data_IF_940037509493
#
_entry.id   IF_940037509493
#
_cell.length_a   1.000
_cell.length_b   1.000
_cell.length_c   1.000
_cell.angle_alpha   90.00
_cell.angle_beta   90.00
_cell.angle_gamma   90.00
#
_symmetry.space_group_name_H-M   'P 1'
#
loop_
_entity.id
_entity.type
_entity.pdbx_description
1 polymer ?
#
# COMPACT_ATOMS: atom_id res chain seq x y z
N UNK A 1 -8.18 0.74 19.76
CA UNK A 1 -7.41 -0.50 19.17
C UNK A 1 -8.28 -1.21 18.27
N UNK A 2 -8.03 -0.78 16.87
CA UNK A 2 -8.86 -1.87 15.71
C UNK A 2 -7.70 -3.28 15.78
N UNK A 3 -8.32 -4.42 15.95
CA UNK A 3 -7.31 -5.61 16.27
C UNK A 3 -7.79 -6.35 14.86
N UNK A 4 -6.39 -6.58 14.17
CA UNK A 4 -6.77 -8.15 12.93
C UNK A 4 -6.25 -8.95 12.54
N UNK A 5 -6.91 -10.17 12.36
CA UNK A 5 -6.21 -11.67 12.41
C UNK A 5 -5.13 -11.38 11.02
N UNK A 6 -4.45 -12.48 10.51
CA UNK A 6 -3.55 -12.52 10.08
C UNK A 6 -3.66 -13.59 9.55
N UNK A 7 -3.19 -14.29 8.21
CA UNK A 7 -3.13 -15.76 8.32
C UNK A 7 -1.81 -15.94 8.21
N UNK A 8 -0.99 -17.25 8.74
CA UNK A 8 -0.01 -17.79 8.98
C UNK A 8 1.06 -17.49 7.50
N UNK A 9 0.35 -17.42 6.08
CA UNK A 9 1.15 -17.08 5.29
C UNK A 9 1.90 -15.38 5.14
N UNK A 10 0.47 -14.91 5.09
CA UNK A 10 0.75 -13.26 5.54
C UNK A 10 1.88 -13.03 6.90
N UNK A 11 2.02 -13.57 7.61
CA UNK A 11 2.61 -13.35 8.80
C UNK A 11 3.89 -13.77 8.23
N UNK A 12 4.68 -14.85 7.93
CA UNK A 12 5.77 -14.98 6.85
C UNK A 12 6.14 -13.65 6.36
N UNK A 13 5.17 -13.29 5.26
CA UNK A 13 4.89 -12.70 4.24
C UNK A 13 5.85 -10.83 4.78
N UNK A 14 4.85 -11.00 5.52
CA UNK A 14 5.43 -9.70 6.75
C UNK A 14 7.14 -9.58 7.17
N UNK A 15 6.69 -10.76 7.82
CA UNK A 15 8.91 -11.21 8.46
C UNK A 15 9.47 -10.68 7.60
N UNK A 16 9.09 -11.45 6.62
CA UNK A 16 10.02 -10.55 5.17
C UNK A 16 10.17 -10.17 4.26
N UNK A 17 9.16 -9.08 4.64
CA UNK A 17 9.33 -7.49 4.11
C UNK A 17 10.27 -6.71 5.05
N UNK A 18 9.95 -7.12 6.56
CA UNK A 18 10.80 -6.54 7.52
C UNK A 18 12.00 -7.03 7.73
N UNK A 19 12.29 -8.02 7.33
CA UNK A 19 13.89 -8.15 7.13
C UNK A 19 14.52 -7.61 6.26
N UNK A 20 13.87 -7.21 5.29
CA UNK A 20 14.51 -6.76 3.57
C UNK A 20 14.39 -5.37 3.63
N UNK A 21 13.60 -4.71 5.10
CA UNK A 21 13.23 -2.90 4.86
C UNK A 21 14.72 -2.50 6.44
N UNK A 22 14.78 -3.52 7.13
CA UNK A 22 15.74 -2.97 8.26
C UNK A 22 16.99 -3.16 7.81
N UNK A 23 17.26 -2.54 7.14
CA UNK A 23 18.69 -2.11 6.93
C UNK A 23 19.07 -0.87 7.31
N UNK A 24 20.17 -0.23 7.84
CA UNK A 24 20.99 0.37 8.07
C UNK A 24 20.51 2.01 7.53
N UNK A 25 20.25 2.87 7.20
CA UNK A 25 20.02 3.90 8.65
C UNK A 25 18.91 3.95 9.79
N UNK A 26 17.91 3.42 9.12
CA UNK A 26 16.80 3.28 9.30
C UNK A 26 15.78 2.69 11.06
N UNK A 27 16.82 1.64 11.73
CA UNK A 27 16.66 1.48 13.10
C UNK A 27 15.55 0.72 12.33
N UNK A 28 15.06 -0.32 13.41
CA UNK A 28 14.21 -1.10 13.50
C UNK A 28 12.93 -1.43 13.29
N UNK A 29 12.39 -1.60 12.32
CA UNK A 29 10.96 -1.21 11.50
C UNK A 29 10.08 -2.49 12.60
N UNK A 30 9.35 -1.78 13.06
CA UNK A 30 8.03 -2.93 13.74
C UNK A 30 7.16 -3.40 13.08
N UNK A 31 6.35 -4.33 13.20
CA UNK A 31 5.29 -5.20 12.53
C UNK A 31 4.39 -3.86 12.25
N UNK A 32 3.70 -3.12 13.30
CA UNK A 32 3.14 -2.38 12.99
C UNK A 32 3.06 -1.22 11.53
N UNK A 33 4.60 -0.82 12.10
CA UNK A 33 5.10 0.26 10.90
C UNK A 33 5.07 -0.58 9.46
N UNK A 34 5.50 -1.66 9.37
CA UNK A 34 5.61 -2.54 8.11
C UNK A 34 3.59 -2.59 7.89
N UNK A 35 3.36 -3.05 8.37
CA UNK A 35 1.77 -3.14 8.15
C UNK A 35 1.20 -1.69 7.36
N UNK A 36 1.43 -0.50 7.94
CA UNK A 36 1.11 0.82 7.92
C UNK A 36 2.07 1.32 6.57
N UNK A 37 3.01 0.65 6.38
CA UNK A 37 3.79 1.02 4.74
C UNK A 37 3.10 0.60 3.72
N UNK A 38 2.63 -0.52 4.38
CA UNK A 38 2.49 -1.75 2.83
C UNK A 38 0.56 -1.15 2.43
N UNK A 39 0.07 -0.72 3.57
CA UNK A 39 -1.27 -0.68 3.19
C UNK A 39 -1.70 0.59 2.87
N UNK A 40 -0.25 1.55 3.14
CA UNK A 40 -0.57 3.20 2.54
C UNK A 40 0.08 2.89 1.00
N UNK A 41 0.69 2.04 0.53
CA UNK A 41 1.08 2.07 -0.47
C UNK A 41 0.34 1.68 -1.52
N UNK A 42 -0.19 0.51 -1.27
CA UNK A 42 -1.68 -0.25 -1.31
C UNK A 42 -2.91 1.12 -1.84
N UNK A 43 -3.05 1.37 -0.98
CA UNK A 43 -4.04 2.68 -1.31
C UNK A 43 -3.91 3.58 -2.08
N UNK A 44 -2.67 3.99 -1.67
CA UNK A 44 -1.84 5.25 -2.75
C UNK A 44 -1.57 5.07 -4.51
N UNK A 45 -1.50 3.51 -4.19
CA UNK A 45 -1.57 2.39 -5.79
C UNK A 45 -2.91 2.61 -6.50
N UNK A 46 -3.87 2.31 -5.61
CA UNK A 46 -5.24 1.98 -5.89
C UNK A 46 -6.21 3.50 -6.00
N UNK A 47 -5.33 4.27 -5.89
CA UNK A 47 -5.86 5.71 -6.06
C UNK A 47 -7.08 6.36 -4.62
N UNK A 48 -7.15 5.50 -3.54
CA UNK A 48 -7.65 5.85 -2.24
C UNK A 48 -6.75 7.54 -1.45
N UNK A 49 -5.67 7.05 -1.55
CA UNK A 49 -5.10 8.24 -0.63
C UNK A 49 -4.10 9.29 -2.04
N UNK A 50 -3.30 10.24 -1.80
CA UNK A 50 -3.15 10.61 -2.81
C UNK A 50 -1.44 10.49 -2.55
N UNK A 51 -0.35 10.38 -3.96
CA UNK A 51 0.94 10.81 -3.84
C UNK A 51 1.27 11.56 -3.21
N UNK A 52 2.30 12.01 -2.08
CA UNK A 52 2.93 12.58 -1.04
C UNK A 52 3.71 13.45 -2.15
N UNK A 53 3.25 14.86 -2.41
CA UNK A 53 3.87 16.01 -3.16
C UNK A 53 2.64 15.98 -4.80
N UNK A 54 1.71 15.09 -4.83
CA UNK A 54 0.74 15.04 -5.68
C UNK A 54 -0.69 15.58 -5.00
N UNK A 55 -0.98 16.72 -5.12
CA UNK A 55 -2.58 16.95 -4.77
C UNK A 55 -3.67 16.48 -5.06
N UNK A 56 -3.64 16.45 -6.64
CA UNK A 56 -4.74 16.41 -7.12
C UNK A 56 -5.40 15.40 -7.13
N UNK A 57 -6.70 15.62 -7.51
CA UNK A 57 -7.97 14.70 -7.43
C UNK A 57 -8.19 13.03 -7.43
N UNK A 58 -7.36 12.52 -6.26
CA UNK A 58 -7.25 11.14 -6.43
C UNK A 58 -8.28 10.53 -7.71
N UNK A 59 -8.10 9.80 -8.51
CA UNK A 59 -9.04 8.98 -9.55
C UNK A 59 -8.63 7.53 -8.85
N UNK A 60 -9.51 6.76 -8.23
CA UNK A 60 -9.58 5.25 -7.94
C UNK A 60 -9.26 4.42 -9.41
N UNK A 61 -8.88 3.42 -9.09
CA UNK A 61 -8.84 2.52 -9.86
C UNK A 61 -10.22 1.94 -10.19
N UNK A 62 -10.78 1.75 -9.44
CA UNK A 62 -11.85 1.28 -9.53
C UNK A 62 -13.02 2.55 -10.76
N UNK A 63 -12.53 3.57 -10.23
CA UNK A 63 -13.55 4.72 -10.90
C UNK A 63 -12.70 4.71 -12.50
N UNK A 64 -11.62 4.96 -12.56
CA UNK A 64 -10.53 4.67 -13.86
C UNK A 64 -11.31 3.34 -14.82
N UNK A 65 -11.48 2.86 -14.45
CA UNK A 65 -11.84 1.24 -15.07
C UNK A 65 -13.38 1.61 -15.49
N UNK A 66 -14.25 2.31 -15.15
CA UNK A 66 -15.20 2.87 -15.31
C UNK A 66 -15.81 3.93 -16.49
N UNK A 67 -14.06 4.58 -17.44
CA UNK A 67 -13.91 5.39 -18.15
C UNK A 67 -13.90 4.35 -19.55
N UNK A 68 -15.04 5.31 -20.18
CA UNK A 68 -15.34 4.31 -21.72
C UNK A 68 -14.29 3.71 -22.31
N UNK A 69 -13.57 3.18 -22.80
CA UNK A 69 -12.15 2.71 -23.39
C UNK A 69 -12.18 3.89 -24.92
N UNK A 70 -11.20 4.81 -25.13
CA UNK A 70 -11.46 5.71 -26.16
C UNK A 70 -11.50 4.78 -27.67
N UNK A 71 -12.55 4.61 -28.31
CA UNK A 71 -12.85 4.21 -29.41
C UNK A 71 -11.84 4.25 -30.20
N UNK A 72 -10.64 3.52 -30.57
CA UNK A 72 -9.62 3.56 -31.47
C UNK A 72 -10.34 3.83 -33.14
N UNK A 73 -10.54 5.26 -33.62
CA UNK A 73 -10.81 6.10 -34.45
C UNK A 73 -9.58 5.24 -35.75
#
# INVERSE_FOLDING_TARGET
MTSVTLDDALVEGLKQFIAEHDEPPGGRMSAQDAVNVIVQDWLMAQGYIALPGDSDAITTAAKASQLPKPECA
#
